data_IF_048355015590
#
_entry.id   IF_048355015590
#
_cell.length_a   1.000
_cell.length_b   1.000
_cell.length_c   1.000
_cell.angle_alpha   90.00
_cell.angle_beta   90.00
_cell.angle_gamma   90.00
#
_symmetry.space_group_name_H-M   'P 1'
#
loop_
_entity.id
_entity.type
_entity.pdbx_description
1 polymer ?
#
# COMPACT_ATOMS: atom_id res chain seq x y z
N UNK A 1 20.38 -47.71 -31.77
CA UNK A 1 19.78 -46.70 -30.03
C UNK A 1 19.63 -45.63 -31.10
N UNK A 2 17.99 -45.42 -30.74
CA UNK A 2 17.07 -44.52 -30.85
C UNK A 2 17.43 -43.08 -30.23
N UNK A 3 17.87 -42.75 -30.65
CA UNK A 3 17.92 -41.12 -29.58
C UNK A 3 17.14 -40.37 -30.16
N UNK A 4 15.38 -40.48 -29.25
CA UNK A 4 14.63 -39.63 -29.19
C UNK A 4 14.80 -38.24 -28.69
N UNK A 5 14.69 -37.63 -30.00
CA UNK A 5 14.79 -35.91 -29.72
C UNK A 5 13.24 -35.75 -28.66
N UNK A 6 13.29 -35.34 -27.03
CA UNK A 6 12.53 -35.46 -26.48
C UNK A 6 11.65 -33.76 -27.09
N UNK A 7 11.33 -33.25 -27.73
CA UNK A 7 10.62 -32.57 -27.86
C UNK A 7 10.05 -31.56 -26.63
N UNK A 8 10.92 -30.40 -26.63
CA UNK A 8 10.15 -29.40 -25.60
C UNK A 8 8.88 -28.76 -25.65
N UNK A 9 8.40 -29.19 -24.53
CA UNK A 9 6.59 -28.44 -24.75
C UNK A 9 6.59 -26.76 -25.22
N UNK A 10 5.77 -26.53 -25.72
CA UNK A 10 5.54 -24.96 -26.85
C UNK A 10 5.66 -24.10 -24.98
N UNK A 11 5.65 -24.52 -24.47
CA UNK A 11 4.74 -23.61 -22.79
C UNK A 11 6.23 -23.68 -21.95
N UNK A 12 6.90 -24.59 -22.17
CA UNK A 12 8.15 -24.76 -21.22
C UNK A 12 8.57 -23.64 -20.89
N UNK A 13 9.27 -22.47 -21.91
CA UNK A 13 10.06 -21.58 -22.28
C UNK A 13 9.20 -20.35 -21.72
N UNK A 14 8.15 -20.41 -21.64
CA UNK A 14 7.07 -19.45 -20.94
C UNK A 14 6.90 -19.27 -19.69
N UNK A 15 7.14 -21.24 -19.10
CA UNK A 15 7.21 -20.76 -17.70
C UNK A 15 8.95 -20.33 -17.37
N UNK A 16 9.87 -20.85 -17.88
CA UNK A 16 11.10 -20.56 -16.91
C UNK A 16 11.19 -19.43 -16.97
N UNK A 17 10.96 -18.45 -17.89
CA UNK A 17 11.06 -17.00 -18.37
C UNK A 17 10.38 -16.27 -17.13
N UNK A 18 9.17 -16.85 -16.57
CA UNK A 18 8.32 -16.15 -15.57
C UNK A 18 9.19 -16.61 -14.08
N UNK A 19 9.80 -18.32 -14.19
CA UNK A 19 10.30 -18.69 -12.55
C UNK A 19 11.69 -17.60 -13.00
N UNK A 20 12.53 -17.18 -13.67
CA UNK A 20 13.79 -16.52 -13.85
C UNK A 20 13.26 -15.17 -13.48
N UNK A 21 12.11 -14.71 -13.95
CA UNK A 21 11.64 -13.04 -13.31
C UNK A 21 10.90 -13.32 -11.52
N UNK A 22 10.84 -14.21 -11.33
CA UNK A 22 10.24 -14.24 -9.75
C UNK A 22 11.92 -14.64 -8.96
N UNK A 23 12.76 -15.15 -9.75
CA UNK A 23 13.97 -15.18 -8.76
C UNK A 23 14.31 -13.95 -8.75
N UNK A 24 14.75 -13.30 -9.64
CA UNK A 24 15.17 -11.89 -10.06
C UNK A 24 14.77 -10.87 -9.35
N UNK A 25 13.36 -11.28 -8.30
CA UNK A 25 12.58 -10.65 -7.82
C UNK A 25 12.31 -11.04 -6.41
N UNK A 26 13.28 -12.18 -5.98
CA UNK A 26 13.90 -12.56 -4.63
C UNK A 26 12.76 -13.37 -4.18
N UNK A 27 11.71 -13.93 -5.37
CA UNK A 27 10.12 -14.84 -4.73
C UNK A 27 10.25 -15.87 -5.19
N UNK A 28 10.47 -16.10 -3.86
CA UNK A 28 10.34 -18.29 -3.92
C UNK A 28 9.28 -18.67 -5.27
N UNK A 29 9.97 -19.52 -5.93
CA UNK A 29 9.26 -20.77 -6.56
C UNK A 29 8.61 -21.73 -6.42
N UNK A 30 7.57 -22.02 -6.08
CA UNK A 30 6.80 -23.47 -5.41
C UNK A 30 6.30 -24.72 -6.80
N UNK A 31 6.05 -23.71 -7.61
CA UNK A 31 5.23 -24.57 -8.65
C UNK A 31 6.48 -25.58 -9.88
N UNK A 32 5.60 -26.80 -10.01
CA UNK A 32 6.60 -27.27 -10.96
C UNK A 32 5.77 -26.89 -12.50
N UNK A 33 6.27 -27.62 -13.62
CA UNK A 33 5.92 -27.14 -14.82
C UNK A 33 4.66 -27.64 -15.20
N UNK A 34 4.31 -28.80 -14.60
CA UNK A 34 2.96 -29.47 -15.11
C UNK A 34 2.01 -28.91 -14.46
N UNK A 35 2.33 -28.47 -12.68
CA UNK A 35 1.38 -27.61 -12.39
C UNK A 35 0.91 -26.30 -12.63
N UNK A 36 1.83 -25.68 -13.32
CA UNK A 36 1.68 -24.77 -13.80
C UNK A 36 0.93 -24.64 -15.04
N UNK A 37 1.01 -25.12 -15.62
CA UNK A 37 -0.03 -25.90 -17.39
C UNK A 37 -1.00 -26.45 -16.88
N UNK A 38 -1.15 -26.79 -15.96
CA UNK A 38 -2.39 -27.63 -15.43
C UNK A 38 -3.59 -26.15 -14.67
N UNK A 39 -2.68 -25.32 -14.31
CA UNK A 39 -3.54 -24.14 -13.48
C UNK A 39 -3.76 -23.37 -14.67
N UNK A 40 -3.13 -22.87 -15.45
CA UNK A 40 -3.73 -22.01 -17.22
C UNK A 40 -4.13 -22.78 -17.35
N UNK A 41 -4.61 -24.39 -18.00
CA UNK A 41 -5.24 -24.73 -18.62
C UNK A 41 -5.72 -23.96 -19.84
N UNK A 42 -7.34 -23.91 -19.96
CA UNK A 42 -6.95 -23.50 -21.29
C UNK A 42 -7.47 -21.98 -21.64
N UNK A 43 -6.78 -21.31 -20.61
CA UNK A 43 -6.53 -19.75 -20.69
C UNK A 43 -5.22 -19.64 -20.55
N UNK A 44 -4.08 -20.78 -20.87
CA UNK A 44 -2.95 -20.66 -21.74
C UNK A 44 -2.94 -19.75 -22.52
N UNK A 45 -3.66 -19.97 -23.79
CA UNK A 45 -3.53 -19.28 -25.34
C UNK A 45 -3.80 -17.08 -24.81
N UNK A 46 -4.17 -17.30 -23.50
CA UNK A 46 -4.57 -15.71 -23.38
C UNK A 46 -3.56 -15.25 -22.41
N UNK A 47 -2.61 -15.74 -21.97
CA UNK A 47 -1.35 -15.26 -21.28
C UNK A 47 -0.58 -14.49 -22.51
N UNK A 48 -0.68 -13.27 -21.35
CA UNK A 48 0.75 -12.18 -22.36
C UNK A 48 1.02 -10.68 -21.76
N UNK A 49 1.42 -9.51 -22.46
CA UNK A 49 1.51 -8.49 -21.76
C UNK A 49 0.43 -7.73 -22.15
N UNK A 50 -0.23 -8.04 -23.28
CA UNK A 50 -1.55 -7.59 -23.54
C UNK A 50 -2.39 -6.62 -22.50
N UNK A 51 -3.24 -5.44 -22.75
CA UNK A 51 -4.22 -5.35 -22.00
C UNK A 51 -5.16 -6.09 -21.39
N UNK A 52 -5.73 -6.65 -22.77
CA UNK A 52 -6.96 -8.08 -22.27
C UNK A 52 -6.02 -9.08 -21.98
N UNK A 53 -4.94 -9.14 -22.34
CA UNK A 53 -4.37 -10.64 -21.89
C UNK A 53 -3.98 -11.28 -20.37
N UNK A 54 -4.49 -12.18 -20.09
CA UNK A 54 -4.26 -12.76 -18.65
C UNK A 54 -2.51 -12.48 -18.35
N UNK A 55 -2.76 -12.39 -16.78
CA UNK A 55 -1.26 -12.71 -16.25
C UNK A 55 -1.26 -13.52 -14.57
N UNK A 56 -0.69 -14.17 -14.49
CA UNK A 56 -0.62 -14.74 -13.57
C UNK A 56 0.22 -13.70 -12.47
N UNK A 57 -0.75 -13.75 -11.43
CA UNK A 57 -0.56 -12.52 -10.26
C UNK A 57 -0.15 -13.30 -8.69
N UNK A 58 0.25 -13.11 -7.68
CA UNK A 58 0.01 -13.11 -6.35
C UNK A 58 -1.00 -12.48 -5.14
N UNK A 59 -1.53 -13.35 -4.64
CA UNK A 59 -2.58 -12.50 -3.75
C UNK A 59 -1.52 -11.54 -2.95
N UNK A 60 -1.93 -10.02 -2.83
CA UNK A 60 -1.70 -9.13 -2.25
C UNK A 60 0.07 -8.65 -2.34
N UNK A 61 0.95 -9.07 -3.45
CA UNK A 61 2.11 -9.51 -4.08
C UNK A 61 2.51 -9.82 -2.76
N UNK A 62 2.20 -10.84 -2.20
CA UNK A 62 2.79 -11.61 -0.96
C UNK A 62 3.19 -13.02 -1.49
N UNK A 63 4.18 -13.41 -0.77
CA UNK A 63 4.30 -14.92 -0.44
C UNK A 63 5.02 -15.57 -1.31
N UNK A 64 5.32 -17.11 -1.51
CA UNK A 64 6.24 -18.06 -2.97
C UNK A 64 4.45 -18.08 -3.81
N UNK A 65 5.29 -18.06 -5.24
CA UNK A 65 4.15 -18.29 -6.34
C UNK A 65 3.80 -20.24 -6.14
N UNK A 66 3.11 -20.60 -5.40
CA UNK A 66 2.36 -22.10 -5.44
C UNK A 66 0.95 -21.92 -5.60
N UNK A 67 0.19 -22.96 -5.40
CA UNK A 67 -1.18 -23.60 -5.92
C UNK A 67 -2.14 -22.82 -4.83
N UNK A 68 -2.65 -21.61 -4.85
CA UNK A 68 -3.56 -21.27 -4.03
C UNK A 68 -2.91 -19.70 -3.44
N UNK A 69 -1.85 -19.58 -3.85
CA UNK A 69 -1.67 -18.24 -3.85
C UNK A 69 -1.47 -17.15 -5.29
N UNK A 70 -1.98 -18.30 -6.23
CA UNK A 70 -2.08 -17.37 -7.56
C UNK A 70 -3.46 -17.30 -8.19
N UNK A 71 -3.14 -16.13 -9.14
CA UNK A 71 -4.33 -15.63 -9.42
C UNK A 71 -4.43 -14.77 -10.86
N UNK A 72 -5.53 -15.44 -11.73
CA UNK A 72 -5.13 -15.17 -12.85
C UNK A 72 -5.63 -13.52 -13.17
N UNK A 73 -5.14 -12.70 -13.61
CA UNK A 73 -5.48 -10.97 -13.39
C UNK A 73 -5.18 -10.71 -14.53
N UNK A 74 -6.02 -9.34 -15.25
CA UNK A 74 -5.52 -8.20 -16.20
C UNK A 74 -4.35 -7.41 -15.45
N UNK A 75 -3.56 -7.07 -16.68
CA UNK A 75 -2.42 -6.01 -15.93
C UNK A 75 -3.32 -4.38 -15.72
N UNK A 76 -4.20 -4.33 -16.01
CA UNK A 76 -5.14 -2.96 -15.63
C UNK A 76 -5.48 -3.01 -14.31
N UNK A 77 -5.84 -4.38 -13.92
CA UNK A 77 -6.62 -4.79 -12.14
C UNK A 77 -5.20 -4.57 -11.46
N UNK A 78 -4.05 -5.16 -12.02
CA UNK A 78 -2.80 -4.70 -11.17
C UNK A 78 -2.26 -3.68 -10.46
N UNK A 79 -2.54 -2.58 -11.45
CA UNK A 79 -1.59 -1.44 -11.66
C UNK A 79 -2.41 -0.72 -10.38
N UNK A 80 -4.02 -0.87 -11.11
CA UNK A 80 -5.01 -0.02 -9.81
C UNK A 80 -5.02 -0.12 -8.69
N UNK A 81 -4.66 -1.76 -8.20
CA UNK A 81 -4.44 -2.35 -6.64
C UNK A 81 -2.83 -1.94 -6.66
N UNK A 82 -1.91 -1.90 -7.11
CA UNK A 82 -1.03 -1.03 -6.19
C UNK A 82 -0.99 0.34 -6.44
N UNK A 83 -1.76 1.09 -7.06
CA UNK A 83 -1.87 2.47 -6.82
C UNK A 83 -2.67 2.41 -5.79
N UNK A 84 -3.82 1.85 -5.32
CA UNK A 84 -4.37 1.90 -3.84
C UNK A 84 -3.77 1.88 -3.00
N UNK A 85 -3.16 0.36 -2.80
CA UNK A 85 -2.18 0.26 -1.90
C UNK A 85 -1.02 1.83 -1.34
N UNK A 86 -0.46 2.34 -2.46
CA UNK A 86 0.42 3.57 -2.22
C UNK A 86 -0.03 4.62 -1.43
N UNK A 87 -1.44 4.71 -1.99
CA UNK A 87 -2.03 5.78 -0.98
C UNK A 87 -2.60 5.46 0.49
N UNK A 88 -2.78 4.50 0.35
CA UNK A 88 -3.12 3.66 1.68
C UNK A 88 -2.14 4.08 2.86
N UNK A 89 -0.62 3.67 1.94
CA UNK A 89 0.49 3.86 3.13
C UNK A 89 1.05 5.08 3.43
N UNK A 90 0.89 6.12 2.02
CA UNK A 90 0.92 6.90 2.96
C UNK A 90 0.47 8.11 3.30
N UNK A 91 -0.99 7.75 3.52
CA UNK A 91 -2.37 8.65 4.60
C UNK A 91 -1.42 8.00 5.67
N UNK A 92 -0.80 6.57 5.98
CA UNK A 92 -0.46 6.14 7.17
C UNK A 92 0.65 6.95 7.96
N UNK A 93 1.12 7.22 6.40
CA UNK A 93 2.25 7.81 6.76
C UNK A 93 2.56 9.24 7.58
N UNK A 94 1.41 10.20 6.85
CA UNK A 94 1.38 11.44 7.13
C UNK A 94 0.43 11.52 8.02
N UNK A 95 -0.16 10.57 8.69
CA UNK A 95 -1.10 10.39 10.02
C UNK A 95 -0.15 10.59 10.88
N UNK A 96 0.89 9.55 11.15
CA UNK A 96 2.35 9.55 11.97
C UNK A 96 3.18 10.82 12.23
N UNK A 97 3.30 11.26 11.23
CA UNK A 97 4.02 12.44 11.14
C UNK A 97 3.24 13.68 11.92
N UNK A 98 1.94 13.78 11.15
CA UNK A 98 1.26 14.68 11.86
C UNK A 98 0.83 14.60 13.66
N UNK A 99 1.00 13.25 14.01
CA UNK A 99 0.99 12.62 15.21
C UNK A 99 1.98 13.20 16.49
N UNK A 100 3.47 12.59 15.80
CA UNK A 100 4.39 12.65 16.22
C UNK A 100 4.68 14.63 16.50
N UNK A 101 4.47 15.41 15.76
CA UNK A 101 4.52 16.75 15.41
C UNK A 101 3.47 17.37 16.71
N UNK A 102 2.07 16.80 16.34
CA UNK A 102 1.03 17.15 17.93
C UNK A 102 1.61 16.74 18.76
N UNK A 103 2.41 15.18 19.01
CA UNK A 103 3.15 14.76 20.46
C UNK A 103 3.94 15.63 20.57
N UNK A 104 5.32 16.41 19.76
CA UNK A 104 6.11 17.27 19.86
C UNK A 104 5.82 18.73 20.42
N UNK A 105 4.99 19.10 19.70
CA UNK A 105 3.86 20.72 20.42
C UNK A 105 3.51 20.74 21.34
N UNK A 106 2.70 19.41 21.95
CA UNK A 106 2.30 18.91 23.62
C UNK A 106 3.14 18.85 24.48
N UNK A 107 4.91 18.91 23.93
CA UNK A 107 5.51 18.41 24.71
C UNK A 107 6.62 19.84 25.09
N UNK A 108 6.13 20.74 24.12
CA UNK A 108 6.77 21.84 24.41
C UNK A 108 6.70 22.78 26.09
N UNK A 109 7.96 22.83 27.04
CA UNK A 109 7.38 23.38 27.80
C UNK A 109 7.33 24.49 28.29
N UNK A 110 5.89 24.79 28.93
CA UNK A 110 5.31 25.77 29.56
C UNK A 110 6.16 27.20 29.48
N UNK A 111 6.03 28.00 28.54
CA UNK A 111 6.81 29.12 28.79
C UNK A 111 5.38 29.50 29.79
N UNK A 112 6.81 30.05 30.95
CA UNK A 112 6.22 30.61 32.00
C UNK A 112 5.84 31.91 31.38
N UNK A 113 4.37 32.31 31.84
CA UNK A 113 3.41 33.84 31.44
C UNK A 113 4.65 34.41 31.94
N UNK A 114 5.44 35.64 31.21
CA UNK A 114 6.19 36.78 31.08
C UNK A 114 5.34 37.37 32.26
N UNK A 115 5.44 37.37 33.56
CA UNK A 115 4.56 37.82 34.72
C UNK A 115 4.49 39.76 34.21
N UNK A 116 5.46 40.28 33.31
CA UNK A 116 6.19 41.74 33.52
C UNK A 116 5.14 42.04 32.46
N UNK A 117 4.17 41.67 31.63
CA UNK A 117 2.85 42.26 30.91
C UNK A 117 1.78 41.91 31.33
N UNK A 118 1.88 41.95 32.96
CA UNK A 118 0.78 42.22 34.08
C UNK A 118 1.35 43.34 34.45
N UNK A 119 1.74 44.23 34.74
CA UNK A 119 2.15 45.64 35.57
C UNK A 119 1.59 45.91 36.13
N UNK A 120 0.83 46.10 37.13
CA UNK A 120 -0.31 46.62 37.59
C UNK A 120 -0.61 48.35 37.51
N UNK A 121 -0.96 48.57 36.30
CA UNK A 121 -2.02 49.54 35.73
C UNK A 121 -3.26 49.44 35.24
N UNK A 122 -4.05 48.61 36.32
CA UNK A 122 -5.53 48.00 36.41
C UNK A 122 -5.99 49.50 36.89
N UNK A 123 -5.95 51.06 36.30
CA UNK A 123 -7.11 52.03 36.45
C UNK A 123 -7.23 52.73 35.10
N UNK A 124 -7.81 52.00 33.95
CA UNK A 124 -8.43 53.03 33.06
C UNK A 124 -8.80 52.02 32.28
N UNK A 125 -10.44 51.92 31.51
CA UNK A 125 -10.72 51.46 30.73
C UNK A 125 -12.01 50.30 30.54
N UNK A 126 -12.73 50.40 31.98
CA UNK A 126 -13.65 49.61 31.76
C UNK A 126 -14.89 50.45 31.17
N UNK A 127 -15.59 50.60 29.93
CA UNK A 127 -16.22 51.15 29.06
C UNK A 127 -17.84 51.10 30.17
N UNK A 128 -18.42 52.50 30.55
CA UNK A 128 -19.68 53.06 31.29
C UNK A 128 -20.85 51.97 30.47
N UNK A 129 -20.92 50.48 30.58
CA UNK A 129 -21.93 50.18 30.16
C UNK A 129 -22.76 48.93 30.21
N UNK A 130 -20.94 47.79 30.62
CA UNK A 130 -21.64 46.50 30.87
C UNK A 130 -22.96 46.30 31.93
N UNK A 131 -24.28 46.65 31.53
CA UNK A 131 -25.35 45.91 32.48
C UNK A 131 -25.41 44.16 32.59
N UNK A 132 -24.72 43.89 33.52
CA UNK A 132 -25.41 42.00 33.47
C UNK A 132 -26.99 42.14 33.74
N UNK A 133 -27.65 41.05 32.75
CA UNK A 133 -28.24 40.71 32.55
C UNK A 133 -29.35 39.31 33.98
N UNK A 134 -28.89 39.92 35.47
CA UNK A 134 -29.94 39.44 36.20
C UNK A 134 -31.17 38.91 36.12
N UNK A 135 -31.54 37.94 36.00
CA UNK A 135 -32.85 37.67 37.01
C UNK A 135 -34.21 37.89 35.96
N UNK A 136 -35.35 37.19 34.98
CA UNK A 136 -36.20 37.10 35.03
C UNK A 136 -37.00 35.91 35.84
N UNK A 137 -37.55 36.32 36.75
CA UNK A 137 -38.10 35.11 37.62
C UNK A 137 -39.53 35.67 37.21
#
# INVERSE_FOLDING_TARGET
MESTKKTKHPHYRAFLSQKSHAKQRGIEWRLTFDQWLEWWGDDIYRRGSGAMSLQMQRFHDKGAYELGNIVKGHPKQNSRTCGNIKRTRNTERAAREREQRLDALMWEPSIEPDDSLWDDDEDDMLPDGYQSPTSYL
#
